data_IF_247491308474
#
_entry.id   IF_247491308474
#
_cell.length_a   1.000
_cell.length_b   1.000
_cell.length_c   1.000
_cell.angle_alpha   90.00
_cell.angle_beta   90.00
_cell.angle_gamma   90.00
#
_symmetry.space_group_name_H-M   'P 1'
#
loop_
_entity.id
_entity.type
_entity.pdbx_description
1 polymer ?
#
# COMPACT_ATOMS: atom_id res chain seq x y z
N UNK A 1 22.07 -1.00 5.56
CA UNK A 1 22.16 -0.04 4.21
C UNK A 1 20.52 0.15 3.91
N UNK A 2 19.69 0.08 4.90
CA UNK A 2 18.30 0.73 4.80
C UNK A 2 17.95 1.89 4.13
N UNK A 3 17.74 1.58 2.23
CA UNK A 3 17.34 2.57 1.77
C UNK A 3 15.93 2.64 1.60
N UNK A 4 15.47 3.89 2.41
CA UNK A 4 14.02 4.70 2.26
C UNK A 4 13.73 4.63 0.55
N UNK A 5 13.23 3.60 0.54
CA UNK A 5 13.09 3.72 -0.70
C UNK A 5 11.49 4.27 -1.32
N UNK A 6 11.36 5.48 -2.30
CA UNK A 6 9.86 6.05 -1.88
C UNK A 6 9.28 5.41 -3.24
N UNK A 7 7.78 5.00 -3.38
CA UNK A 7 7.50 4.65 -4.46
C UNK A 7 5.88 5.38 -4.75
N UNK A 8 6.10 6.00 -5.85
CA UNK A 8 5.46 7.04 -6.19
C UNK A 8 4.28 6.48 -7.50
N UNK A 9 4.96 5.20 -7.95
CA UNK A 9 4.16 4.79 -8.74
C UNK A 9 4.07 5.49 -10.56
N UNK A 10 4.87 6.31 -10.72
CA UNK A 10 4.89 7.59 -11.94
C UNK A 10 5.95 6.80 -12.83
N UNK A 11 6.33 5.43 -12.98
CA UNK A 11 6.64 4.95 -14.05
C UNK A 11 6.72 3.82 -14.24
N UNK A 12 6.83 2.75 -12.79
CA UNK A 12 7.03 1.57 -12.55
C UNK A 12 6.06 1.01 -11.11
N UNK A 13 5.91 0.01 -10.67
CA UNK A 13 5.32 -0.60 -9.91
C UNK A 13 6.79 -1.07 -9.20
N UNK A 14 7.21 -0.19 -8.24
CA UNK A 14 8.27 0.37 -7.72
C UNK A 14 9.41 -0.86 -7.11
N UNK A 15 10.68 -1.14 -6.97
CA UNK A 15 11.51 -2.15 -7.02
C UNK A 15 11.31 -2.94 -5.46
N UNK A 16 10.65 -1.58 -4.68
CA UNK A 16 10.43 -2.38 -3.13
C UNK A 16 9.08 -2.89 -3.31
N UNK A 17 8.35 -3.24 -4.30
CA UNK A 17 6.97 -4.21 -4.20
C UNK A 17 7.69 -5.22 -5.28
N UNK A 18 7.13 -6.28 -4.51
CA UNK A 18 7.75 -8.21 -4.77
C UNK A 18 6.85 -8.21 -6.14
N UNK A 19 7.30 -8.11 -7.54
CA UNK A 19 7.05 -8.35 -9.31
C UNK A 19 5.88 -9.53 -8.66
N UNK A 20 5.72 -10.32 -7.77
CA UNK A 20 5.08 -11.97 -7.55
C UNK A 20 3.73 -11.73 -8.21
N UNK A 21 3.30 -11.66 -9.36
CA UNK A 21 1.76 -10.87 -9.85
C UNK A 21 1.29 -10.12 -8.75
N UNK A 22 0.57 -9.25 -9.79
CA UNK A 22 -0.45 -8.68 -9.50
C UNK A 22 -1.72 -9.33 -9.29
N UNK A 23 -1.70 -10.27 -9.23
CA UNK A 23 -2.89 -11.70 -8.58
C UNK A 23 -3.49 -10.99 -7.90
N UNK A 24 -4.63 -10.28 -7.48
CA UNK A 24 -5.82 -10.10 -9.07
C UNK A 24 -6.74 -8.89 -8.50
N UNK A 25 -5.84 -7.64 -8.47
CA UNK A 25 -6.74 -6.82 -8.02
C UNK A 25 -6.53 -5.46 -8.06
N UNK A 26 -4.80 -4.63 -7.87
CA UNK A 26 -4.00 -3.70 -8.02
C UNK A 26 -4.10 -3.11 -9.42
N UNK A 27 -4.60 -2.07 -9.57
CA UNK A 27 -3.99 -1.35 -10.99
C UNK A 27 -3.46 -0.39 -11.26
N UNK A 28 -2.81 0.06 -11.43
CA UNK A 28 -1.93 1.49 -11.92
C UNK A 28 -2.79 2.29 -12.57
N UNK A 29 -3.39 3.27 -12.29
CA UNK A 29 -3.90 4.04 -12.99
C UNK A 29 -3.83 5.62 -12.83
N UNK A 30 -4.42 6.83 -13.27
CA UNK A 30 -4.76 7.96 -12.98
C UNK A 30 -5.74 8.58 -12.84
N UNK A 31 -6.40 10.06 -12.34
CA UNK A 31 -7.26 10.80 -12.69
C UNK A 31 -7.89 10.77 -13.71
N UNK A 32 -7.73 10.95 -14.99
CA UNK A 32 -8.49 10.84 -16.52
C UNK A 32 -8.43 9.56 -16.55
N UNK A 33 -7.74 8.39 -16.35
CA UNK A 33 -8.47 7.16 -17.12
C UNK A 33 -8.87 6.56 -16.20
N UNK A 34 -9.70 6.88 -15.26
CA UNK A 34 -10.79 5.65 -14.51
C UNK A 34 -11.97 6.37 -14.14
N UNK A 35 -13.09 5.89 -14.36
CA UNK A 35 -14.58 5.81 -14.37
C UNK A 35 -14.84 6.61 -12.94
N UNK A 36 -14.19 6.64 -11.85
CA UNK A 36 -14.17 7.05 -10.56
C UNK A 36 -13.50 7.71 -9.70
N UNK A 37 -13.71 8.55 -8.33
CA UNK A 37 -12.99 9.02 -7.75
C UNK A 37 -11.76 7.49 -7.56
N UNK A 38 -10.70 8.13 -6.81
CA UNK A 38 -10.08 9.81 -6.90
C UNK A 38 -10.22 10.37 -8.74
N UNK A 39 -9.87 11.35 -9.02
CA UNK A 39 -9.75 12.19 -9.59
C UNK A 39 -8.25 12.87 -9.97
N UNK A 40 -7.57 12.73 -9.23
CA UNK A 40 -6.38 12.82 -8.98
C UNK A 40 -5.45 12.27 -7.73
N UNK A 41 -4.67 12.67 -7.73
CA UNK A 41 -3.35 12.45 -6.49
C UNK A 41 -3.93 12.66 -5.02
N UNK A 42 -3.21 12.63 -4.40
CA UNK A 42 -2.58 13.69 -3.03
C UNK A 42 -2.47 14.90 -3.24
N UNK A 43 -1.99 15.10 -4.08
CA UNK A 43 -1.48 16.72 -4.57
C UNK A 43 -2.32 17.50 -5.57
N UNK A 44 -3.81 16.88 -6.15
CA UNK A 44 -4.49 17.26 -7.04
C UNK A 44 -3.92 17.53 -8.26
N UNK A 45 -3.11 16.54 -8.82
CA UNK A 45 -2.94 16.01 -10.09
C UNK A 45 -3.17 15.29 -11.01
N UNK A 46 -4.29 15.45 -11.60
CA UNK A 46 -4.66 14.54 -12.66
C UNK A 46 -4.39 13.40 -13.49
N UNK A 47 -3.24 13.60 -14.04
CA UNK A 47 -2.03 13.14 -14.87
C UNK A 47 -1.54 11.73 -13.85
N UNK A 48 -0.87 12.25 -12.64
CA UNK A 48 0.02 11.67 -11.58
C UNK A 48 -0.62 9.80 -11.36
N UNK A 49 0.02 8.90 -11.32
CA UNK A 49 -0.10 7.70 -11.15
C UNK A 49 -0.19 7.23 -9.66
N UNK A 50 -1.54 6.61 -9.54
CA UNK A 50 -1.57 5.73 -8.21
C UNK A 50 -2.02 4.33 -8.27
N UNK A 51 -2.22 3.23 -7.18
CA UNK A 51 -2.76 1.83 -7.45
C UNK A 51 -4.40 2.43 -7.00
N UNK A 52 -5.26 1.75 -7.60
CA UNK A 52 -6.86 1.63 -6.99
C UNK A 52 -6.83 -0.13 -7.08
N UNK A 53 -7.89 -0.16 -6.77
CA UNK A 53 -8.76 -1.77 -7.07
C UNK A 53 -9.57 -1.71 -8.15
N UNK A 54 -9.28 -2.52 -8.77
CA UNK A 54 -9.70 -3.19 -10.13
C UNK A 54 -11.31 -3.78 -10.47
N UNK A 55 -12.04 -2.63 -11.30
CA UNK A 55 -13.50 -2.86 -10.97
C UNK A 55 -13.71 -4.42 -11.38
N UNK A 56 -13.24 -5.33 -12.13
CA UNK A 56 -12.90 -6.29 -12.62
C UNK A 56 -12.68 -7.20 -12.16
N UNK A 57 -11.88 -7.13 -10.43
CA UNK A 57 -11.62 -7.69 -9.41
C UNK A 57 -12.84 -8.95 -9.16
N UNK A 58 -12.61 -10.30 -9.28
CA UNK A 58 -13.21 -11.45 -8.88
C UNK A 58 -13.45 -11.28 -7.32
N UNK A 59 -12.24 -11.33 -7.01
CA UNK A 59 -11.82 -11.99 -5.54
C UNK A 59 -12.24 -11.03 -4.78
N UNK A 60 -12.76 -11.07 -3.13
CA UNK A 60 -13.09 -10.47 -1.99
C UNK A 60 -12.05 -9.41 -1.68
N UNK A 61 -11.11 -9.28 -2.03
CA UNK A 61 -9.81 -8.74 -1.23
C UNK A 61 -8.87 -9.02 -2.53
N UNK A 62 -7.57 -7.79 -2.00
CA UNK A 62 -6.28 -7.90 -3.26
C UNK A 62 -5.06 -7.33 -2.12
N UNK A 63 -3.88 -8.32 -2.65
CA UNK A 63 -2.92 -7.84 -1.35
C UNK A 63 -2.14 -7.22 -1.87
N UNK A 64 -0.96 -6.15 -1.58
CA UNK A 64 0.11 -5.46 -2.34
C UNK A 64 1.01 -6.22 -1.36
N UNK A 65 2.54 -6.59 -1.85
CA UNK A 65 3.15 -7.38 -0.58
C UNK A 65 4.99 -6.52 -0.74
N UNK A 66 5.27 -5.83 -0.08
CA UNK A 66 6.97 -5.32 0.14
C UNK A 66 7.92 -6.80 -0.25
N UNK A 67 8.95 -6.26 -0.99
CA UNK A 67 10.52 -7.28 -0.85
C UNK A 67 10.36 -7.61 0.96
N UNK A 68 11.71 -8.18 1.18
CA UNK A 68 12.02 -8.93 2.29
C UNK A 68 12.80 -7.78 3.25
N UNK A 69 12.54 -6.96 3.88
CA UNK A 69 13.49 -6.05 5.02
C UNK A 69 14.16 -6.87 6.13
N UNK A 70 15.19 -6.24 6.32
CA UNK A 70 15.94 -6.55 7.46
C UNK A 70 15.45 -5.90 8.98
N UNK A 71 15.55 -6.62 9.89
CA UNK A 71 15.35 -6.52 11.49
C UNK A 71 15.52 -4.95 11.40
N UNK A 72 15.07 -4.26 12.46
CA UNK A 72 14.95 -2.96 13.03
C UNK A 72 15.49 -2.84 14.64
N UNK A 73 16.20 -2.04 14.65
CA UNK A 73 16.70 -1.84 16.09
C UNK A 73 16.14 0.19 16.42
N UNK A 74 16.99 0.20 17.53
CA UNK A 74 17.14 1.60 18.19
C UNK A 74 18.00 2.61 16.99
N UNK A 75 19.22 2.04 16.20
CA UNK A 75 19.98 2.58 15.02
C UNK A 75 19.55 2.50 13.96
N UNK A 76 18.41 1.51 13.45
CA UNK A 76 18.06 1.26 12.37
C UNK A 76 16.27 1.22 12.58
N UNK A 77 15.60 2.22 12.50
CA UNK A 77 13.99 2.39 12.49
C UNK A 77 13.46 2.15 11.19
N UNK A 78 12.53 1.56 11.26
CA UNK A 78 12.04 2.07 9.65
C UNK A 78 10.55 2.39 9.89
N UNK A 79 10.23 3.57 9.43
CA UNK A 79 8.83 3.90 9.10
C UNK A 79 8.18 3.71 7.81
N UNK A 80 7.09 3.94 7.64
CA UNK A 80 6.15 3.62 6.04
C UNK A 80 5.07 4.22 6.23
N UNK A 81 5.43 5.57 5.21
CA UNK A 81 4.57 6.60 4.75
C UNK A 81 3.38 6.31 3.63
N UNK A 82 2.73 6.45 4.39
CA UNK A 82 1.75 5.93 2.50
C UNK A 82 0.45 6.74 2.53
N UNK A 83 -0.22 7.50 1.38
CA UNK A 83 -1.05 8.06 1.11
C UNK A 83 -1.86 7.08 0.69
N UNK A 84 -3.70 6.65 1.50
CA UNK A 84 -4.79 6.27 0.74
C UNK A 84 -5.93 6.94 0.88
N UNK A 85 -6.86 6.06 0.03
CA UNK A 85 -8.45 6.94 -0.32
C UNK A 85 -9.23 5.91 0.06
N UNK A 86 -10.35 5.80 0.31
CA UNK A 86 -11.28 4.77 0.84
C UNK A 86 -12.88 5.72 0.38
N UNK A 87 -13.04 4.85 -0.95
CA UNK A 87 -14.58 5.27 -1.45
C UNK A 87 -15.33 5.17 -0.20
N UNK A 88 -17.00 5.67 -0.31
CA UNK A 88 -18.06 4.88 0.51
C UNK A 88 -18.83 3.35 -0.41
N UNK A 89 -18.09 3.14 -1.13
CA UNK A 89 -18.50 1.48 -1.45
C UNK A 89 -17.26 1.04 -1.32
N UNK A 90 -15.81 1.26 -0.78
CA UNK A 90 -14.46 0.65 -0.51
C UNK A 90 -14.97 0.44 0.62
N UNK A 91 -14.29 -1.49 0.79
CA UNK A 91 -13.52 -1.78 1.73
C UNK A 91 -12.76 -1.32 2.66
N UNK A 92 -12.00 -2.54 3.78
CA UNK A 92 -10.93 -2.11 4.63
C UNK A 92 -9.76 -2.11 3.89
N UNK A 93 -9.00 -1.09 4.00
CA UNK A 93 -7.62 -1.28 3.90
C UNK A 93 -6.45 -1.78 5.51
N UNK A 94 -6.05 -2.75 5.03
CA UNK A 94 -4.90 -3.08 6.12
C UNK A 94 -3.77 -3.57 5.96
N UNK A 95 -3.03 -3.32 6.96
CA UNK A 95 -1.39 -3.43 6.53
C UNK A 95 -1.21 -4.38 7.43
N UNK A 96 -0.44 -5.64 7.01
CA UNK A 96 -0.12 -6.68 8.03
C UNK A 96 1.39 -6.88 7.67
N UNK A 97 2.00 -7.47 8.87
CA UNK A 97 3.38 -7.40 8.78
C UNK A 97 3.28 -9.06 8.90
N UNK A 98 4.37 -9.48 7.90
CA UNK A 98 4.76 -10.91 7.80
C UNK A 98 6.27 -11.02 8.14
N UNK A 99 6.43 -12.05 9.53
CA UNK A 99 7.68 -12.60 9.63
C UNK A 99 7.82 -13.91 9.35
N UNK A 100 9.19 -14.61 9.35
CA UNK A 100 9.82 -15.88 8.62
C UNK A 100 9.14 -17.33 10.04
N UNK A 101 9.28 -16.52 11.30
CA UNK A 101 8.76 -17.31 12.37
C UNK A 101 6.97 -17.28 12.36
N UNK A 102 6.65 -16.66 11.70
CA UNK A 102 4.85 -16.89 11.91
C UNK A 102 4.64 -17.07 10.40
N UNK A 103 3.70 -18.01 10.95
CA UNK A 103 2.90 -18.75 9.82
C UNK A 103 1.65 -17.66 8.98
N UNK A 104 1.49 -16.44 10.04
CA UNK A 104 0.09 -15.86 9.56
C UNK A 104 1.08 -14.31 9.41
N UNK A 105 -0.16 -13.41 9.24
CA UNK A 105 0.07 -12.09 8.63
C UNK A 105 -1.09 -11.35 10.11
N UNK A 106 0.72 -10.80 10.93
CA UNK A 106 -0.43 -9.99 12.06
C UNK A 106 -1.04 -8.65 11.60
N UNK A 107 -1.43 -7.96 11.74
CA UNK A 107 -2.64 -6.96 11.33
C UNK A 107 -1.85 -5.87 12.16
N UNK A 108 -1.23 -5.11 11.85
CA UNK A 108 -0.63 -4.20 12.49
C UNK A 108 -1.23 -2.37 12.32
N UNK A 109 -2.07 -2.30 11.60
CA UNK A 109 -3.15 -1.26 11.02
C UNK A 109 -4.14 -1.03 10.21
N UNK A 110 -5.08 -1.17 10.08
CA UNK A 110 -6.69 -1.08 9.21
C UNK A 110 -7.27 0.20 9.30
N UNK A 111 -7.73 0.74 8.52
CA UNK A 111 -8.79 1.57 8.50
C UNK A 111 -10.13 0.72 7.54
N UNK A 112 -11.41 1.50 8.29
CA UNK A 112 -12.35 0.49 7.21
C UNK A 112 -13.44 1.78 6.53
N UNK A 113 -12.68 3.12 6.97
CA UNK A 113 -13.81 4.29 6.52
C UNK A 113 -14.86 4.55 7.11
N UNK A 114 -15.10 5.75 6.97
CA UNK A 114 -16.21 6.58 7.30
C UNK A 114 -15.91 7.13 5.78
N UNK A 115 -17.08 7.53 4.80
CA UNK A 115 -17.04 7.73 3.45
C UNK A 115 -16.45 9.64 3.53
N UNK A 116 -15.33 9.79 3.62
CA UNK A 116 -14.93 11.10 3.43
C UNK A 116 -14.09 11.04 2.22
N UNK A 117 -14.28 11.60 1.15
CA UNK A 117 -14.00 12.00 -0.10
C UNK A 117 -12.33 12.42 -0.18
N UNK A 118 -11.47 12.29 0.40
CA UNK A 118 -10.15 12.38 0.58
C UNK A 118 -9.27 11.77 0.68
N UNK A 119 -7.96 11.89 0.31
CA UNK A 119 -6.63 11.50 0.85
C UNK A 119 -6.20 11.60 2.36
N UNK A 120 -5.99 10.40 2.72
CA UNK A 120 -5.42 10.59 3.98
C UNK A 120 -4.22 10.18 3.99
N UNK A 121 -3.42 10.44 5.16
CA UNK A 121 -1.85 10.05 5.00
C UNK A 121 -1.83 9.13 6.50
N UNK A 122 -1.25 8.47 6.34
CA UNK A 122 -0.87 7.39 7.70
C UNK A 122 0.92 6.97 7.72
N UNK A 123 1.39 7.13 9.05
CA UNK A 123 2.96 6.75 8.90
C UNK A 123 2.80 5.22 10.02
N UNK A 124 3.12 4.44 9.67
CA UNK A 124 3.14 3.26 10.28
C UNK A 124 4.94 3.13 11.12
N UNK A 125 4.92 2.85 12.19
CA UNK A 125 7.20 2.65 12.51
C UNK A 125 6.43 1.08 13.08
N UNK A 126 7.77 0.20 11.80
CA UNK A 126 7.95 -1.15 12.36
C UNK A 126 9.07 -1.59 13.15
N UNK A 127 8.60 -2.50 14.27
CA UNK A 127 9.17 -3.14 14.81
C UNK A 127 9.39 -4.86 14.56
N UNK A 128 10.41 -4.63 14.51
CA UNK A 128 10.81 -6.56 13.66
C UNK A 128 12.30 -6.98 14.41
N UNK A 129 12.24 -7.23 15.19
CA UNK A 129 13.75 -8.38 15.38
C UNK A 129 13.95 -9.32 14.35
N UNK A 130 13.43 -9.73 13.44
CA UNK A 130 13.92 -11.04 12.14
C UNK A 130 13.30 -9.89 10.78
N UNK A 131 13.68 -10.41 9.97
CA UNK A 131 13.39 -9.99 8.86
C UNK A 131 11.64 -10.16 8.28
N UNK A 132 11.23 -9.27 7.65
CA UNK A 132 9.77 -9.49 7.43
C UNK A 132 9.01 -8.48 6.20
N UNK A 133 8.10 -9.05 5.84
CA UNK A 133 7.03 -8.00 4.57
C UNK A 133 6.46 -7.47 5.07
N UNK A 134 5.92 -6.41 4.35
CA UNK A 134 4.67 -5.36 4.72
C UNK A 134 3.51 -5.85 3.54
#
# INVERSE_FOLDING_TARGET
>A
GSTCEKCDFETDLCKALRKLNLQSGWVRRNGRSGMGPPYSDQYGNDIAYFLSLSSEMRSSSATLRTNVFLPTDEEHVCQITFHYWISQTSGTLMVGLQKPSEDTITNIWQDSGKPQNQWKENTITINSTEKYEV
#
